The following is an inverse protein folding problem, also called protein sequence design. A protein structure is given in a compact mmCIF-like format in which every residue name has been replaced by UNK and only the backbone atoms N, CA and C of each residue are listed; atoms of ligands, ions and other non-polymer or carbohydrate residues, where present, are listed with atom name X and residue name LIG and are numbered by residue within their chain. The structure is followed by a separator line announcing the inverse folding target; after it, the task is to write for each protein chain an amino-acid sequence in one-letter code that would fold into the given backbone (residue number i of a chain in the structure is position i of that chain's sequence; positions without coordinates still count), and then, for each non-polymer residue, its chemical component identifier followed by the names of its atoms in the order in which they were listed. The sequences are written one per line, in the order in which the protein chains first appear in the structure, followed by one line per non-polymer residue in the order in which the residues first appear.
data_IF_777581058674
#
_entry.id   IF_777581058674
#
_cell.length_a   1.000
_cell.length_b   1.000
_cell.length_c   1.000
_cell.angle_alpha   90.00
_cell.angle_beta   90.00
_cell.angle_gamma   90.00
#
_symmetry.space_group_name_H-M   'P 1'
#
loop_
_entity.id
_entity.type
_entity.pdbx_description
1 polymer ?
#
# COMPACT_ATOMS: atom_id res chain seq x y z
N UNK A 1 35.66 7.99 -16.69
CA UNK A 1 34.52 8.31 -17.82
C UNK A 1 33.81 6.96 -17.59
N UNK A 2 33.91 5.98 -17.67
CA UNK A 2 33.16 4.16 -17.03
C UNK A 2 32.66 4.23 -15.77
N UNK A 3 33.17 5.05 -15.14
CA UNK A 3 32.71 5.19 -13.56
C UNK A 3 31.51 5.47 -13.41
N UNK A 4 31.67 6.74 -13.99
CA UNK A 4 29.88 7.71 -14.03
C UNK A 4 29.17 7.35 -15.05
N UNK A 5 28.90 6.53 -16.30
CA UNK A 5 28.47 5.97 -16.51
C UNK A 5 27.40 4.63 -15.68
N UNK A 6 28.42 3.88 -15.28
CA UNK A 6 28.31 3.18 -14.45
C UNK A 6 27.24 3.30 -13.05
N UNK A 7 27.40 4.33 -13.03
CA UNK A 7 26.54 5.12 -11.50
C UNK A 7 25.01 5.68 -12.16
N UNK A 8 25.00 6.14 -13.55
CA UNK A 8 24.40 6.84 -14.31
C UNK A 8 23.63 5.34 -14.01
N UNK A 9 23.91 4.40 -14.67
CA UNK A 9 23.22 2.99 -15.42
C UNK A 9 22.13 2.76 -14.07
N UNK A 10 23.18 2.79 -13.10
CA UNK A 10 22.77 1.72 -11.55
C UNK A 10 21.42 2.63 -11.11
N UNK A 11 21.46 4.16 -11.17
CA UNK A 11 20.42 4.88 -10.92
C UNK A 11 19.33 4.80 -11.71
N UNK A 12 19.37 4.95 -12.96
CA UNK A 12 17.78 4.63 -13.78
C UNK A 12 17.65 3.26 -13.53
N UNK A 13 18.01 2.25 -13.63
CA UNK A 13 17.65 1.15 -13.28
C UNK A 13 16.60 1.22 -11.91
N UNK A 14 17.05 1.82 -10.56
CA UNK A 14 16.42 1.88 -9.89
C UNK A 14 15.25 2.39 -9.81
N UNK A 15 15.52 3.86 -10.89
CA UNK A 15 14.27 4.37 -11.15
C UNK A 15 13.05 4.02 -11.99
N UNK A 16 13.69 3.15 -12.73
CA UNK A 16 12.94 2.13 -13.52
C UNK A 16 11.90 1.33 -13.14
N UNK A 17 12.98 0.89 -11.36
CA UNK A 17 12.10 -0.13 -10.80
C UNK A 17 11.37 0.13 -9.18
N UNK A 18 10.98 1.71 -9.57
CA UNK A 18 10.28 1.87 -8.24
C UNK A 18 8.92 2.68 -8.98
N UNK A 19 8.10 1.10 -9.07
CA UNK A 19 6.60 1.40 -9.06
C UNK A 19 5.95 2.60 -8.24
N UNK A 20 5.25 2.92 -9.01
CA UNK A 20 4.30 3.77 -8.80
C UNK A 20 3.40 3.77 -7.46
N UNK A 21 3.91 4.46 -6.95
CA UNK A 21 2.90 4.74 -5.17
C UNK A 21 3.03 2.97 -4.76
N UNK A 22 4.60 2.25 -4.73
CA UNK A 22 4.30 1.03 -3.83
C UNK A 22 4.90 1.51 -2.43
N UNK A 23 4.97 2.81 -2.12
CA UNK A 23 5.33 3.21 -1.02
C UNK A 23 4.13 3.28 0.19
N UNK A 24 4.47 2.79 1.48
CA UNK A 24 3.35 2.92 2.69
C UNK A 24 3.63 4.58 2.72
N UNK A 25 1.92 4.76 3.30
CA UNK A 25 1.80 6.23 3.04
C UNK A 25 1.27 6.58 4.31
N UNK A 26 1.76 8.22 5.02
CA UNK A 26 0.98 8.61 6.05
C UNK A 26 -0.14 8.81 6.20
N UNK A 27 -0.85 9.41 7.45
CA UNK A 27 -2.67 9.20 8.28
C UNK A 27 -3.03 9.51 6.60
N UNK A 28 -2.87 10.61 6.31
CA UNK A 28 -4.26 11.44 5.04
C UNK A 28 -3.68 10.74 4.06
N UNK A 29 -2.46 10.19 3.66
CA UNK A 29 -2.50 9.49 2.27
C UNK A 29 -1.54 10.79 1.36
N UNK A 30 -0.73 11.21 2.13
CA UNK A 30 0.11 13.17 1.65
C UNK A 30 1.24 12.60 1.91
N UNK A 31 1.74 12.02 2.13
CA UNK A 31 3.45 11.52 2.37
C UNK A 31 3.82 10.02 2.25
N UNK A 32 5.01 9.53 1.51
CA UNK A 32 5.84 8.53 1.98
C UNK A 32 6.15 8.22 3.69
N UNK A 33 5.74 7.06 4.33
CA UNK A 33 6.94 6.41 5.59
C UNK A 33 7.09 5.05 5.39
N UNK A 34 8.07 4.52 6.30
CA UNK A 34 8.70 3.52 5.68
C UNK A 34 7.73 2.65 5.87
N UNK A 35 6.91 2.46 7.21
CA UNK A 35 5.90 1.30 7.48
C UNK A 35 5.15 2.10 8.25
N UNK A 36 3.68 1.58 7.93
CA UNK A 36 2.38 2.02 8.64
C UNK A 36 1.45 0.44 9.21
N UNK A 37 0.74 0.72 9.99
CA UNK A 37 -0.09 -0.45 10.47
C UNK A 37 -1.21 -0.07 10.95
N UNK A 38 -2.36 -0.47 9.95
CA UNK A 38 -3.63 -0.23 10.42
C UNK A 38 -4.49 -0.87 11.40
N UNK A 39 -5.05 -0.57 12.39
CA UNK A 39 -6.39 -1.23 12.96
C UNK A 39 -7.77 -1.03 12.58
N UNK A 40 -8.36 -1.60 12.24
CA UNK A 40 -9.92 -1.23 11.62
C UNK A 40 -10.77 -2.40 12.67
N UNK A 41 -11.59 -1.74 14.38
CA UNK A 41 -12.22 -2.43 14.75
C UNK A 41 -13.54 -3.30 13.93
N UNK A 42 -14.36 -3.90 14.32
CA UNK A 42 -15.23 -4.62 13.76
C UNK A 42 -16.55 -3.89 14.37
N UNK A 43 -17.23 -3.00 12.61
CA UNK A 43 -17.88 -2.32 12.93
C UNK A 43 -17.97 -1.12 12.90
N UNK A 44 -16.66 -0.51 12.77
CA UNK A 44 -15.78 0.81 12.66
C UNK A 44 -15.42 1.18 11.43
N UNK A 45 -16.07 2.36 10.90
CA UNK A 45 -15.53 2.86 9.59
C UNK A 45 -13.97 3.25 9.29
N UNK A 46 -14.17 4.27 10.45
CA UNK A 46 -12.29 4.27 10.57
C UNK A 46 -11.42 3.41 11.68
N UNK A 47 -10.16 3.36 11.30
CA UNK A 47 -9.01 2.81 12.10
C UNK A 47 -8.24 3.79 13.50
N UNK A 48 -7.32 2.84 13.70
CA UNK A 48 -6.02 3.49 14.00
C UNK A 48 -4.95 3.13 13.58
N UNK A 49 -4.10 3.90 13.20
CA UNK A 49 -2.92 3.87 12.17
C UNK A 49 -1.55 4.29 13.69
N UNK A 50 -0.43 3.43 13.36
CA UNK A 50 0.82 3.70 13.57
C UNK A 50 1.75 3.72 12.70
N UNK A 51 2.92 4.40 12.79
CA UNK A 51 4.26 5.04 12.04
C UNK A 51 5.62 4.51 12.65
N UNK A 52 6.82 4.11 12.19
CA UNK A 52 7.27 3.97 12.07
C UNK A 52 8.40 5.28 12.69
N UNK A 53 8.11 6.43 13.04
CA UNK A 53 8.73 7.41 13.35
C UNK A 53 7.80 7.83 15.11
N UNK A 54 6.89 6.92 15.58
CA UNK A 54 6.12 7.20 16.36
C UNK A 54 5.14 5.69 17.09
N UNK A 55 6.57 4.83 17.11
CA UNK A 55 6.12 3.23 17.60
C UNK A 55 5.84 3.63 19.21
N UNK A 56 4.37 2.87 19.17
CA UNK A 56 3.58 2.56 20.46
C UNK A 56 2.43 3.39 20.61
N UNK A 57 2.49 4.56 19.96
CA UNK A 57 1.26 5.93 19.72
C UNK A 57 0.26 5.31 18.29
N UNK A 58 -1.10 4.89 19.19
CA UNK A 58 -1.91 4.83 17.95
C UNK A 58 -2.51 5.83 18.35
N UNK A 59 -2.65 6.45 16.56
CA UNK A 59 -3.59 7.51 16.49
C UNK A 59 -4.81 7.11 15.68
N UNK A 60 -6.03 8.23 15.50
CA UNK A 60 -6.85 8.05 14.75
C UNK A 60 -6.87 7.70 13.60
N UNK A 61 -6.92 6.75 12.42
CA UNK A 61 -7.46 7.25 11.18
C UNK A 61 -7.98 8.00 10.91
N UNK A 62 -7.54 9.21 9.84
CA UNK A 62 -8.21 9.80 8.76
C UNK A 62 -9.77 9.74 8.52
N UNK A 63 -9.50 9.03 7.70
CA UNK A 63 -11.01 8.80 6.36
C UNK A 63 -11.79 7.54 7.12
N UNK A 64 -12.93 6.89 6.77
CA UNK A 64 -13.39 5.37 6.52
C UNK A 64 -12.58 4.69 5.21
N UNK A 65 -12.52 3.42 5.72
CA UNK A 65 -11.36 2.42 4.89
C UNK A 65 -12.00 2.57 3.35
N UNK A 66 -13.76 2.68 3.77
CA UNK A 66 -14.42 2.24 2.41
C UNK A 66 -14.41 3.57 1.23
N UNK A 67 -13.45 4.70 1.66
CA UNK A 67 -13.28 5.84 1.04
C UNK A 67 -12.16 5.32 -0.49
N UNK A 68 -12.46 5.99 -1.44
CA UNK A 68 -11.14 5.58 -2.20
C UNK A 68 -9.61 6.64 -1.97
N UNK A 69 -9.99 7.72 -1.22
CA UNK A 69 -8.83 8.45 -1.09
C UNK A 69 -9.05 9.13 0.71
N UNK A 70 -7.93 9.46 0.83
CA UNK A 70 -7.94 10.53 2.09
C UNK A 70 -7.41 9.58 3.36
N UNK A 71 -7.13 8.44 3.09
CA UNK A 71 -6.25 8.05 3.99
C UNK A 71 -5.08 6.93 3.43
N UNK A 72 -4.35 6.67 4.56
CA UNK A 72 -3.43 5.76 4.14
C UNK A 72 -2.81 4.91 3.34
N UNK A 73 -4.32 3.67 3.75
CA UNK A 73 -4.70 2.43 3.00
C UNK A 73 -4.91 2.56 1.64
N UNK A 74 -5.75 3.08 1.34
CA UNK A 74 -6.52 3.45 -0.08
C UNK A 74 -5.08 3.97 -0.89
N UNK A 75 -4.80 5.37 -0.49
CA UNK A 75 -3.83 5.96 -1.23
C UNK A 75 -2.44 4.30 -1.65
N UNK A 76 -1.64 3.53 -1.02
CA UNK A 76 -0.78 2.18 -0.95
C UNK A 76 -1.32 1.68 -2.29
N UNK A 77 -2.56 1.19 -2.48
CA UNK A 77 -2.77 0.26 -3.60
C UNK A 77 -3.34 1.25 -4.34
N UNK A 78 -3.96 2.21 -4.36
CA UNK A 78 -4.46 3.17 -5.26
C UNK A 78 -4.29 3.15 -6.64
N UNK A 79 -3.22 2.40 -7.02
CA UNK A 79 -3.03 2.10 -8.52
C UNK A 79 -3.17 0.86 -9.13
N UNK A 80 -3.41 0.06 -8.00
CA UNK A 80 -3.96 -1.08 -7.99
C UNK A 80 -5.53 -1.58 -8.23
N UNK A 81 -6.00 -0.78 -7.55
CA UNK A 81 -7.75 -0.46 -7.53
C UNK A 81 -7.82 0.09 -8.51
N UNK A 82 -7.29 1.46 -8.74
CA UNK A 82 -7.77 2.40 -10.08
C UNK A 82 -7.25 1.36 -11.40
N UNK A 83 -6.85 0.51 -11.49
CA UNK A 83 -6.21 -0.24 -12.95
C UNK A 83 -5.31 0.76 -13.95
N UNK A 84 -4.65 0.69 -13.45
CA UNK A 84 -3.45 1.59 -13.76
C UNK A 84 -2.21 0.18 -14.85
N UNK A 85 -2.44 0.34 -15.76
CA UNK A 85 -1.59 -0.41 -17.28
C UNK A 85 -0.10 -0.60 -16.37
N UNK A 86 0.17 0.58 -16.01
CA UNK A 86 1.55 0.30 -15.47
C UNK A 86 2.22 -0.29 -14.46
N UNK A 87 1.14 -0.45 -13.98
CA UNK A 87 1.07 -0.98 -12.38
C UNK A 87 1.39 -2.96 -12.88
N UNK A 88 2.04 -3.60 -11.41
CA UNK A 88 2.70 -5.12 -11.15
C UNK A 88 1.80 -5.05 -10.42
N UNK A 89 1.14 -5.80 -10.02
CA UNK A 89 1.04 -6.47 -8.73
C UNK A 89 0.34 -8.26 -8.44
N UNK A 90 0.50 -8.99 -7.46
CA UNK A 90 -0.07 -10.09 -7.11
C UNK A 90 -1.07 -10.13 -6.08
N UNK A 91 -2.21 -10.27 -6.19
CA UNK A 91 -3.32 -10.39 -5.33
C UNK A 91 -3.61 -11.96 -4.99
N UNK A 92 -3.49 -12.38 -3.45
CA UNK A 92 -3.73 -13.70 -3.59
C UNK A 92 -5.01 -13.37 -2.52
N UNK A 93 -6.22 -14.17 -2.36
CA UNK A 93 -7.53 -14.30 -1.74
C UNK A 93 -7.65 -15.91 -1.03
N UNK A 94 -8.08 -16.15 -0.18
CA UNK A 94 -8.58 -17.19 -0.24
C UNK A 94 -10.02 -17.60 -0.72
N UNK A 95 -10.72 -16.44 -0.96
CA UNK A 95 -12.13 -16.61 -1.37
C UNK A 95 -12.06 -15.53 -2.36
N UNK A 96 -11.47 -15.65 -3.99
CA UNK A 96 -10.96 -14.67 -4.57
C UNK A 96 -12.52 -14.02 -4.81
N UNK A 97 -12.82 -12.67 -5.21
CA UNK A 97 -13.75 -11.84 -5.79
C UNK A 97 -14.26 -12.58 -7.47
N UNK A 98 -15.03 -12.85 -7.70
CA UNK A 98 -16.12 -13.32 -8.81
C UNK A 98 -15.15 -14.78 -9.43
N UNK A 99 -14.91 -15.54 -8.80
CA UNK A 99 -14.67 -17.31 -9.30
C UNK A 99 -15.70 -17.61 -8.20
N UNK A 100 -17.00 -18.20 -8.17
CA UNK A 100 -17.41 -18.71 -7.49
C UNK A 100 -17.20 -20.24 -6.76
N UNK A 101 -17.43 -20.74 -5.62
CA UNK A 101 -17.05 -21.77 -5.01
C UNK A 101 -15.40 -22.45 -4.68
N UNK A 102 -14.74 -21.35 -5.28
CA UNK A 102 -13.09 -21.68 -5.27
C UNK A 102 -12.89 -20.99 -3.41
N UNK A 103 -12.94 -21.67 -2.51
CA UNK A 103 -12.34 -22.22 -1.25
C UNK A 103 -10.98 -22.56 -0.75
N UNK A 104 -10.10 -21.86 -0.38
CA UNK A 104 -8.58 -22.52 -0.25
C UNK A 104 -8.59 -22.53 1.64
N UNK A 105 -7.52 -23.71 1.97
CA UNK A 105 -7.44 -23.63 3.75
C UNK A 105 -6.79 -22.45 3.93
N UNK A 106 -6.35 -21.43 3.42
CA UNK A 106 -5.77 -20.13 4.13
C UNK A 106 -6.66 -19.39 4.41
N UNK A 107 -6.64 -18.62 5.38
CA UNK A 107 -7.90 -17.31 5.70
C UNK A 107 -7.29 -15.81 5.70
N UNK A 108 -5.92 -16.13 5.20
CA UNK A 108 -4.81 -14.78 4.41
C UNK A 108 -5.40 -14.36 3.36
N UNK A 109 -4.79 -12.60 3.20
CA UNK A 109 -5.34 -12.42 1.71
C UNK A 109 -4.38 -11.47 1.73
#
# INVERSE_FOLDING_TARGET
MLKILHLLAVFLFTDLSHSQTSKCQNKAGTGNVDWAIVYKAPAQLNGKIIFATAAGAWDNGEQPFTNERGHSFAKAIEHIVGNNADIKFLAYNNVPPGIPNLKTKSNSK
#
